data_IF_327536121658
#
_entry.id   IF_327536121658
#
_cell.length_a   1.000
_cell.length_b   1.000
_cell.length_c   1.000
_cell.angle_alpha   90.00
_cell.angle_beta   90.00
_cell.angle_gamma   90.00
#
_symmetry.space_group_name_H-M   'P 1'
#
loop_
_entity.id
_entity.type
_entity.pdbx_description
1 polymer ?
#
# COMPACT_ATOMS: atom_id res chain seq x y z
N UNK A 1 11.26 -1.29 -15.68
CA UNK A 1 11.22 -1.87 -13.91
C UNK A 1 11.01 -0.20 -13.20
N UNK A 2 9.45 -0.09 -12.95
CA UNK A 2 9.54 0.91 -12.30
C UNK A 2 8.55 1.36 -10.84
N UNK A 3 9.32 1.94 -9.95
CA UNK A 3 8.27 2.40 -8.80
C UNK A 3 7.05 2.30 -8.91
N UNK A 4 6.07 1.95 -8.02
CA UNK A 4 4.74 2.30 -8.49
C UNK A 4 4.50 2.31 -7.12
N UNK A 5 3.75 4.03 -6.33
CA UNK A 5 3.18 4.25 -5.41
C UNK A 5 1.28 4.32 -5.10
N UNK A 6 1.23 3.62 -4.54
CA UNK A 6 -0.54 3.56 -4.25
C UNK A 6 -0.49 4.32 -3.29
N UNK A 7 -1.65 5.46 -3.34
CA UNK A 7 -1.68 6.27 -1.92
C UNK A 7 -3.32 6.41 -1.58
N UNK A 8 -3.69 5.95 -0.36
CA UNK A 8 -4.80 5.83 -0.14
C UNK A 8 -4.84 6.36 1.70
N UNK A 9 -5.59 7.65 1.61
CA UNK A 9 -5.64 8.16 3.39
C UNK A 9 -6.69 7.72 3.84
N UNK A 10 -7.60 6.96 3.08
CA UNK A 10 -8.92 6.94 3.65
C UNK A 10 -9.37 5.65 3.90
N UNK A 11 -8.77 4.40 3.36
CA UNK A 11 -8.98 2.82 3.59
C UNK A 11 -7.49 2.31 4.69
N UNK A 12 -8.16 1.36 5.08
CA UNK A 12 -7.43 0.46 5.73
C UNK A 12 -6.11 -0.53 4.85
N UNK A 13 -4.99 -0.70 5.43
CA UNK A 13 -4.26 -1.33 4.76
C UNK A 13 -4.68 -2.81 4.17
N UNK A 14 -5.65 -3.30 5.03
CA UNK A 14 -6.46 -4.76 4.95
C UNK A 14 -7.35 -4.49 3.69
N UNK A 15 -8.04 -3.19 3.44
CA UNK A 15 -9.38 -3.12 2.37
C UNK A 15 -9.02 -3.63 1.15
N UNK A 16 -9.91 -4.92 0.86
CA UNK A 16 -9.53 -5.85 -0.12
C UNK A 16 -9.54 -5.26 -2.01
N UNK A 17 -10.14 -4.01 -2.15
CA UNK A 17 -10.52 -3.49 -2.95
C UNK A 17 -8.68 -2.78 -3.42
N UNK A 18 -8.18 -2.31 -2.56
CA UNK A 18 -7.18 -1.65 -3.03
C UNK A 18 -5.81 -2.80 -2.93
N UNK A 19 -5.96 -3.88 -1.73
CA UNK A 19 -4.71 -4.83 -1.74
C UNK A 19 -4.42 -6.02 -2.73
N UNK A 20 -6.31 -6.46 -2.97
CA UNK A 20 -6.34 -7.39 -3.34
C UNK A 20 -6.73 -6.99 -5.20
N UNK A 21 -7.28 -6.38 -5.32
CA UNK A 21 -7.62 -5.92 -6.87
C UNK A 21 -6.61 -4.96 -7.38
N UNK A 22 -6.16 -4.38 -6.73
CA UNK A 22 -5.30 -3.32 -7.60
C UNK A 22 -3.68 -3.53 -7.19
N UNK A 23 -3.20 -3.81 -5.94
CA UNK A 23 -1.71 -4.33 -5.57
C UNK A 23 -1.68 -4.94 -6.12
N UNK A 24 -2.70 -6.56 -5.68
CA UNK A 24 -2.12 -8.10 -6.09
C UNK A 24 -2.11 -8.23 -7.47
N UNK A 25 -2.99 -7.72 -8.37
CA UNK A 25 -2.37 -8.04 -9.35
C UNK A 25 -0.95 -7.11 -10.02
N UNK A 26 -0.79 -6.27 -9.85
CA UNK A 26 0.49 -5.87 -10.52
C UNK A 26 1.82 -6.54 -9.44
N UNK A 27 1.87 -7.29 -8.73
CA UNK A 27 2.56 -7.56 -7.63
C UNK A 27 3.04 -9.22 -7.78
N UNK A 28 1.66 -9.65 -8.74
CA UNK A 28 1.97 -11.29 -9.43
C UNK A 28 2.49 -11.36 -10.71
N UNK A 29 2.73 -9.96 -11.50
CA UNK A 29 3.60 -9.66 -12.26
C UNK A 29 5.65 -9.69 -12.12
N UNK A 30 5.73 -9.34 -10.96
CA UNK A 30 6.74 -8.92 -10.25
C UNK A 30 7.66 -8.05 -11.24
N UNK A 31 6.89 -7.38 -11.59
CA UNK A 31 7.82 -6.24 -12.88
C UNK A 31 7.95 -5.24 -12.30
N UNK A 32 7.50 -4.05 -11.07
CA UNK A 32 7.65 -3.23 -10.67
C UNK A 32 7.75 -3.34 -8.90
N UNK A 33 8.44 -2.21 -8.54
CA UNK A 33 8.18 -1.96 -6.76
C UNK A 33 7.22 -1.42 -6.41
N UNK A 34 6.53 -2.00 -5.77
CA UNK A 34 5.20 -1.19 -5.23
C UNK A 34 5.17 -1.42 -3.70
N UNK A 35 4.84 0.27 -3.43
CA UNK A 35 4.18 0.99 -1.90
C UNK A 35 3.21 1.09 -1.99
N UNK A 36 2.22 0.54 -1.16
CA UNK A 36 1.19 0.85 -0.60
C UNK A 36 1.28 2.48 0.62
N UNK A 37 0.96 3.39 0.42
CA UNK A 37 0.91 4.57 1.22
C UNK A 37 -0.45 4.78 2.09
N UNK A 38 -0.46 4.61 2.95
CA UNK A 38 -1.44 4.43 3.95
C UNK A 38 -1.07 6.07 5.19
N UNK A 39 -2.37 6.13 5.91
CA UNK A 39 -2.74 7.42 7.17
C UNK A 39 -3.49 6.08 8.12
N UNK A 40 -3.01 5.41 8.73
CA UNK A 40 -4.21 4.52 9.25
C UNK A 40 -3.55 4.33 10.90
N UNK A 41 -2.21 4.80 10.74
CA UNK A 41 -1.93 4.82 12.03
C UNK A 41 -1.09 3.44 13.05
N UNK A 42 -1.12 2.18 11.71
CA UNK A 42 -0.62 1.47 12.34
C UNK A 42 1.00 1.10 12.08
N UNK A 43 1.54 1.97 11.45
CA UNK A 43 3.04 1.99 11.48
C UNK A 43 3.56 1.38 10.26
N UNK A 44 4.47 1.76 9.97
CA UNK A 44 5.28 1.00 8.58
C UNK A 44 5.19 -0.23 8.33
N UNK A 45 5.54 -1.12 7.61
CA UNK A 45 5.43 -2.58 7.67
C UNK A 45 5.79 -2.85 5.87
N UNK A 46 6.33 -4.33 6.14
CA UNK A 46 6.89 -4.69 4.39
C UNK A 46 5.60 -6.01 4.86
N UNK A 47 5.34 -6.38 3.92
CA UNK A 47 4.71 -7.52 3.38
C UNK A 47 5.44 -8.34 2.88
N UNK A 48 5.23 -9.68 3.26
CA UNK A 48 6.23 -11.06 3.00
C UNK A 48 6.57 -10.70 1.99
N UNK A 49 8.38 -11.52 1.79
CA UNK A 49 9.22 -11.59 0.85
C UNK A 49 8.13 -11.86 -0.68
N UNK A 50 7.35 -12.48 -0.48
CA UNK A 50 6.70 -13.20 -1.74
C UNK A 50 5.41 -12.26 -2.30
N UNK A 51 5.02 -11.34 -1.70
CA UNK A 51 3.99 -10.37 -1.91
C UNK A 51 5.19 -8.72 -2.91
N UNK A 52 6.49 -8.61 -2.04
CA UNK A 52 7.24 -7.66 -3.12
C UNK A 52 6.36 -6.09 -2.34
N UNK A 53 5.54 -6.05 -1.33
CA UNK A 53 5.23 -4.88 -1.28
C UNK A 53 5.40 -3.76 0.10
N UNK A 54 6.00 -2.90 -0.35
CA UNK A 54 6.42 -2.04 1.21
C UNK A 54 4.97 -1.14 1.61
N UNK A 55 4.84 -0.97 2.68
CA UNK A 55 3.49 -0.37 3.46
C UNK A 55 4.85 1.07 4.15
N UNK A 56 3.96 2.22 3.52
CA UNK A 56 4.46 3.25 4.38
C UNK A 56 3.34 4.07 5.03
N UNK A 57 3.21 4.27 6.45
CA UNK A 57 2.46 4.57 6.94
C UNK A 57 2.62 6.30 7.34
N UNK A 58 1.73 7.34 6.88
CA UNK A 58 1.82 8.75 7.22
C UNK A 58 1.49 8.82 8.59
N UNK A 59 0.73 7.71 9.26
CA UNK A 59 0.28 8.20 10.98
C UNK A 59 -0.75 8.59 10.47
N UNK A 60 -2.08 9.24 11.26
CA UNK A 60 -2.90 9.77 11.86
C UNK A 60 -2.75 11.20 11.33
N UNK A 61 -3.46 11.16 10.09
CA UNK A 61 -3.28 12.73 8.92
C UNK A 61 -4.80 13.58 9.97
N UNK A 62 -4.42 15.23 10.28
CA UNK A 62 -5.46 15.84 10.79
C UNK A 62 -6.56 16.09 9.38
N UNK A 63 -7.29 15.89 9.70
CA UNK A 63 -8.53 15.99 8.01
C UNK A 63 -8.77 14.30 7.44
N UNK A 64 -9.53 14.14 7.37
CA UNK A 64 -9.98 12.95 6.64
C UNK A 64 -9.42 12.01 5.23
N UNK A 65 -8.43 12.86 4.60
CA UNK A 65 -8.49 13.01 3.12
C UNK A 65 -7.05 13.99 2.65
N UNK A 66 -6.32 12.97 1.70
CA UNK A 66 -5.41 14.10 1.02
C UNK A 66 -5.48 12.93 -0.42
#
# INVERSE_FOLDING_TARGET
MAKVFHLTTVHPRSDIRIRVKELGSLAKGNLHELTLVVADGQGTANLSQEEQLKIVDLGVLPGNRI
#
